data_IF_821282008748
#
_entry.id   IF_821282008748
#
_cell.length_a   1.000
_cell.length_b   1.000
_cell.length_c   1.000
_cell.angle_alpha   90.00
_cell.angle_beta   90.00
_cell.angle_gamma   90.00
#
_symmetry.space_group_name_H-M   'P 1'
#
loop_
_entity.id
_entity.type
_entity.pdbx_description
1 polymer ?
#
# COMPACT_ATOMS: atom_id res chain seq x y z
N UNK A 1 -2.48 -27.21 -14.14
CA UNK A 1 -2.95 -27.56 -12.48
C UNK A 1 -3.52 -26.43 -11.84
N UNK A 2 -4.64 -26.57 -10.94
CA UNK A 2 -4.78 -25.83 -10.55
C UNK A 2 -4.87 -25.99 -8.92
N UNK A 3 -4.90 -24.91 -8.13
CA UNK A 3 -4.54 -25.00 -6.77
C UNK A 3 -5.74 -24.66 -6.11
N UNK A 4 -6.70 -24.84 -5.64
CA UNK A 4 -7.87 -24.49 -4.60
C UNK A 4 -7.44 -24.35 -3.16
N UNK A 5 -7.61 -22.99 -2.40
CA UNK A 5 -7.39 -23.01 -0.82
C UNK A 5 -8.59 -22.76 -0.88
N UNK A 6 -8.85 -23.04 0.82
CA UNK A 6 -10.47 -22.33 1.29
C UNK A 6 -9.99 -21.20 1.99
N UNK A 7 -11.01 -20.07 1.80
CA UNK A 7 -10.63 -18.83 2.45
C UNK A 7 -10.76 -18.69 4.11
N UNK A 8 -11.20 -19.79 4.41
CA UNK A 8 -11.18 -20.01 6.40
C UNK A 8 -9.86 -20.91 6.14
N UNK A 9 -9.17 -21.46 5.39
CA UNK A 9 -7.88 -21.91 5.57
C UNK A 9 -7.09 -20.97 6.99
N UNK A 10 -6.94 -21.55 7.93
CA UNK A 10 -6.35 -20.66 8.69
C UNK A 10 -4.75 -20.69 8.61
N UNK A 11 -3.90 -21.33 7.94
CA UNK A 11 -2.53 -21.44 7.41
C UNK A 11 -2.46 -20.19 6.17
N UNK A 12 -4.21 -19.41 5.57
CA UNK A 12 -4.27 -19.00 4.49
C UNK A 12 -3.94 -17.50 5.02
N UNK A 13 -2.66 -16.60 5.20
CA UNK A 13 -2.49 -14.93 5.77
C UNK A 13 -2.07 -14.42 4.32
N UNK A 14 -2.65 -12.83 3.98
CA UNK A 14 -2.24 -11.79 3.37
C UNK A 14 -1.50 -11.01 4.38
N UNK A 15 -0.36 -10.90 3.76
CA UNK A 15 0.44 -9.79 4.11
C UNK A 15 0.22 -8.59 3.68
N UNK A 16 0.78 -7.54 4.02
CA UNK A 16 0.63 -6.10 3.43
C UNK A 16 1.64 -5.60 2.77
N UNK A 17 1.38 -5.30 1.25
CA UNK A 17 2.19 -4.53 0.65
C UNK A 17 2.46 -2.96 0.89
N UNK A 18 3.45 -2.41 0.90
CA UNK A 18 3.73 -1.27 1.91
C UNK A 18 4.28 -0.75 0.66
N UNK A 19 4.36 0.63 0.59
CA UNK A 19 5.05 1.81 -0.39
C UNK A 19 6.01 2.10 -0.30
N UNK A 20 7.18 2.15 -0.87
CA UNK A 20 8.26 3.04 -0.56
C UNK A 20 8.22 3.69 -1.96
N UNK A 21 8.42 5.17 -1.54
CA UNK A 21 7.95 6.04 -2.90
C UNK A 21 9.54 7.08 -3.05
N UNK A 22 9.51 7.55 -4.05
CA UNK A 22 10.93 8.36 -4.59
C UNK A 22 10.77 8.84 -5.77
N UNK A 23 12.07 9.64 -6.39
CA UNK A 23 11.97 10.23 -7.62
C UNK A 23 10.85 11.43 -7.58
N UNK A 24 11.13 12.25 -6.61
CA UNK A 24 10.35 13.58 -6.56
C UNK A 24 11.19 14.35 -6.01
N UNK A 25 11.75 15.48 -7.30
CA UNK A 25 12.13 16.63 -6.63
C UNK A 25 11.91 17.59 -6.35
N UNK A 26 10.67 17.81 -5.86
CA UNK A 26 10.18 18.81 -5.08
C UNK A 26 9.89 18.37 -3.48
N UNK A 27 10.24 16.76 -3.27
CA UNK A 27 9.50 15.72 -2.19
C UNK A 27 10.72 16.99 -1.17
N UNK A 28 9.69 16.98 -0.03
CA UNK A 28 10.38 17.17 1.34
C UNK A 28 8.97 16.94 2.69
N UNK A 29 8.62 16.29 3.78
CA UNK A 29 7.60 16.09 4.49
C UNK A 29 6.82 17.02 4.66
N UNK A 30 7.73 18.27 5.18
CA UNK A 30 6.55 19.56 4.86
C UNK A 30 5.76 19.53 4.23
N UNK A 31 6.33 19.68 2.71
CA UNK A 31 5.41 19.50 1.45
C UNK A 31 4.63 18.44 1.31
N UNK A 32 4.78 17.49 2.00
CA UNK A 32 3.86 16.44 1.82
C UNK A 32 2.81 16.62 2.47
N UNK A 33 2.74 17.73 3.68
CA UNK A 33 2.17 17.85 4.88
C UNK A 33 1.10 18.31 4.60
N UNK A 34 1.68 19.68 3.81
CA UNK A 34 0.98 21.25 2.97
C UNK A 34 0.21 20.47 1.52
N UNK A 35 0.74 19.32 0.56
CA UNK A 35 0.27 19.80 -0.16
C UNK A 35 -1.07 18.20 0.08
N UNK A 36 -1.32 17.96 1.40
CA UNK A 36 -1.87 17.04 1.87
C UNK A 36 -3.08 17.60 2.90
N UNK A 37 -2.85 18.80 2.91
CA UNK A 37 -4.09 19.82 3.86
C UNK A 37 -4.97 19.91 2.80
N UNK A 38 -6.23 19.63 3.65
CA UNK A 38 -7.71 19.02 2.75
C UNK A 38 -8.13 18.49 1.90
N UNK A 39 -7.67 17.49 1.91
CA UNK A 39 -7.46 15.67 1.24
C UNK A 39 -7.64 14.95 2.57
N UNK A 40 -7.02 14.75 3.67
CA UNK A 40 -7.11 14.14 4.43
C UNK A 40 -6.31 14.84 5.63
N UNK A 41 -6.60 14.10 6.65
CA UNK A 41 -6.28 14.45 8.74
C UNK A 41 -5.08 13.40 8.48
N UNK A 42 -4.02 14.72 8.98
CA UNK A 42 -2.55 13.59 9.27
C UNK A 42 -2.23 14.05 10.99
N UNK A 43 -1.97 13.27 11.63
CA UNK A 43 -1.35 13.55 13.11
C UNK A 43 -0.27 12.86 12.92
N UNK A 44 0.36 13.76 13.55
CA UNK A 44 1.99 13.67 13.49
C UNK A 44 2.10 12.70 14.96
N UNK A 45 3.52 12.07 14.12
CA UNK A 45 3.69 10.27 14.99
C UNK A 45 4.69 10.77 15.49
N UNK A 46 5.53 10.27 16.63
CA UNK A 46 6.93 10.35 17.49
C UNK A 46 7.24 8.63 17.78
N UNK A 47 8.08 8.59 17.16
CA UNK A 47 8.47 6.84 17.75
C UNK A 47 9.08 6.29 16.79
N UNK A 48 9.79 4.91 16.67
CA UNK A 48 10.13 4.34 15.13
C UNK A 48 9.25 3.94 13.97
N UNK A 49 9.93 3.96 13.39
CA UNK A 49 8.72 2.82 12.22
C UNK A 49 8.02 1.40 13.19
N UNK A 50 8.37 0.52 13.41
CA UNK A 50 7.60 -0.23 14.34
C UNK A 50 6.67 0.64 15.11
N UNK A 51 6.66 1.29 16.01
CA UNK A 51 5.58 2.14 16.79
C UNK A 51 4.77 2.26 15.63
N UNK A 52 4.90 3.62 14.90
CA UNK A 52 4.23 4.03 13.47
C UNK A 52 3.45 2.73 13.02
N UNK A 53 3.62 1.82 12.99
CA UNK A 53 2.94 0.35 11.92
C UNK A 53 2.27 -0.46 13.05
N UNK A 54 2.77 -0.40 14.67
CA UNK A 54 1.72 -1.00 15.66
C UNK A 54 0.46 0.50 15.65
N UNK A 55 0.51 1.69 15.58
CA UNK A 55 -0.47 2.83 15.64
C UNK A 55 -1.38 2.71 14.40
N UNK A 56 -0.64 2.21 13.55
CA UNK A 56 -1.45 1.81 11.69
C UNK A 56 -2.49 0.78 12.46
N UNK A 57 -2.24 -0.35 12.52
CA UNK A 57 -2.60 -1.73 12.45
C UNK A 57 -3.51 -1.68 14.15
N UNK A 58 -3.56 -0.50 14.88
CA UNK A 58 -3.70 -0.80 16.62
C UNK A 58 -5.57 -0.85 15.96
N UNK A 59 -6.12 -0.45 14.77
CA UNK A 59 -7.40 -0.61 14.10
C UNK A 59 -7.68 -1.40 13.33
N UNK A 60 -8.70 -1.70 13.25
CA UNK A 60 -9.43 -3.20 12.22
C UNK A 60 -9.46 -2.89 10.85
N UNK A 61 -8.86 -2.97 10.45
CA UNK A 61 -8.75 -3.08 8.47
C UNK A 61 -9.95 -3.71 8.21
N UNK A 62 -10.70 -3.32 7.18
CA UNK A 62 -11.81 -4.44 6.59
C UNK A 62 -12.95 -3.20 6.40
N UNK A 63 -14.54 -3.58 5.89
CA UNK A 63 -15.36 -3.29 4.95
C UNK A 63 -16.31 -2.58 6.67
N UNK A 64 -16.55 -1.43 6.07
CA UNK A 64 -16.99 -0.41 7.25
C UNK A 64 -15.88 0.34 7.95
N UNK A 65 -14.56 -0.05 7.42
CA UNK A 65 -13.45 0.66 8.47
C UNK A 65 -12.66 1.90 8.02
N UNK A 66 -12.38 2.90 7.73
CA UNK A 66 -12.10 4.55 7.41
C UNK A 66 -10.93 3.61 6.88
N UNK A 67 -9.99 3.97 5.64
CA UNK A 67 -8.31 4.09 5.57
C UNK A 67 -7.46 4.83 6.39
N UNK A 68 -6.41 4.09 6.95
CA UNK A 68 -5.41 4.49 7.51
C UNK A 68 -4.16 3.67 7.44
N UNK A 69 -3.16 4.79 7.15
CA UNK A 69 -2.19 4.15 7.03
C UNK A 69 -0.70 5.22 7.80
N UNK A 70 0.60 4.91 7.44
CA UNK A 70 1.36 5.21 8.56
C UNK A 70 1.94 5.97 7.12
N UNK A 71 2.80 7.28 6.97
CA UNK A 71 3.92 8.16 6.35
C UNK A 71 4.99 7.80 7.09
N UNK A 72 6.55 7.97 6.59
CA UNK A 72 7.37 7.79 7.46
C UNK A 72 8.34 8.05 6.17
N UNK A 73 9.55 9.12 6.56
CA UNK A 73 10.32 10.13 5.96
C UNK A 73 11.60 9.07 6.09
N UNK A 74 12.08 9.16 4.50
CA UNK A 74 13.68 8.79 5.11
C UNK A 74 14.54 10.33 4.39
N UNK A 75 13.77 10.88 4.09
CA UNK A 75 14.88 11.91 3.29
C UNK A 75 14.79 13.33 4.53
N UNK A 76 14.47 13.48 5.53
CA UNK A 76 15.01 13.87 6.64
C UNK A 76 15.36 13.33 7.33
N UNK A 77 16.60 14.60 8.34
CA UNK A 77 17.80 13.75 9.17
C UNK A 77 16.73 13.59 10.31
N UNK A 78 15.75 13.66 11.11
CA UNK A 78 14.69 13.63 12.16
C UNK A 78 13.72 12.74 11.87
N UNK A 79 13.90 11.64 10.88
CA UNK A 79 12.53 11.01 10.35
C UNK A 79 11.32 11.17 10.61
N UNK A 80 11.02 12.10 10.31
CA UNK A 80 9.40 12.40 10.46
C UNK A 80 8.79 11.60 10.31
N UNK A 81 7.28 11.18 11.12
CA UNK A 81 6.60 10.08 10.55
C UNK A 81 5.13 10.53 10.95
N UNK A 82 3.85 10.05 10.50
CA UNK A 82 2.37 10.86 10.71
C UNK A 82 1.71 9.33 10.40
N UNK A 83 0.31 9.79 11.12
CA UNK A 83 -0.34 8.44 10.56
C UNK A 83 -1.56 9.70 9.87
N UNK A 84 -2.04 9.15 8.86
CA UNK A 84 -2.89 9.65 7.87
C UNK A 84 -4.55 9.32 7.52
N UNK A 85 -5.12 9.84 7.46
CA UNK A 85 -6.79 9.47 7.36
C UNK A 85 -7.21 10.19 6.49
N UNK A 86 -8.83 9.39 5.83
CA UNK A 86 -9.35 10.30 5.71
C UNK A 86 -10.24 11.93 6.26
N UNK A 87 -10.87 12.68 5.69
CA UNK A 87 -11.21 13.63 6.78
C UNK A 87 -12.66 12.98 6.97
N UNK A 88 -12.71 13.94 8.61
CA UNK A 88 -13.86 13.41 9.08
C UNK A 88 -15.19 13.83 8.51
N UNK A 89 -15.39 14.88 7.50
CA UNK A 89 -16.04 15.39 6.60
C UNK A 89 -15.96 14.75 5.09
N UNK A 90 -15.15 14.02 5.13
CA UNK A 90 -15.50 13.06 3.77
C UNK A 90 -14.74 11.41 4.25
N UNK A 91 -15.54 11.14 4.58
CA UNK A 91 -15.13 9.67 5.11
C UNK A 91 -15.08 8.25 3.70
N UNK A 92 -15.35 9.22 2.74
CA UNK A 92 -15.20 8.04 1.99
C UNK A 92 -14.54 9.10 0.55
N UNK A 93 -13.28 9.55 0.60
CA UNK A 93 -12.97 10.38 -0.35
C UNK A 93 -12.61 10.33 -1.85
N UNK A 94 -12.92 8.72 -2.20
CA UNK A 94 -12.81 8.28 -3.71
C UNK A 94 -14.06 8.08 -3.88
N UNK A 95 -15.36 8.10 -3.27
CA UNK A 95 -16.59 7.89 -4.09
C UNK A 95 -17.22 8.94 -5.11
N UNK A 96 -16.53 10.49 -5.12
CA UNK A 96 -16.76 11.46 -6.25
C UNK A 96 -15.94 10.91 -7.27
N UNK A 97 -14.84 10.41 -7.08
CA UNK A 97 -14.27 9.63 -8.24
C UNK A 97 -14.74 8.75 -8.90
N UNK A 98 -15.08 7.71 -8.40
CA UNK A 98 -14.94 5.91 -8.38
C UNK A 98 -16.17 5.76 -7.84
N UNK A 99 -17.81 6.72 -8.68
CA UNK A 99 -18.81 6.33 -8.25
C UNK A 99 -19.17 4.54 -8.31
N UNK A 100 -18.92 3.87 -9.26
CA UNK A 100 -19.06 3.13 -9.86
C UNK A 100 -18.25 1.38 -9.67
N UNK A 101 -17.22 2.50 -8.55
CA UNK A 101 -16.71 0.98 -7.98
C UNK A 101 -17.31 1.03 -6.40
N UNK A 102 -17.52 -0.18 -5.70
CA UNK A 102 -18.04 -0.46 -4.75
C UNK A 102 -17.77 0.12 -3.56
N UNK A 103 -18.15 0.48 -2.42
CA UNK A 103 -17.74 0.73 -0.82
C UNK A 103 -16.62 0.22 -0.39
N UNK A 104 -16.56 -1.50 -0.45
CA UNK A 104 -15.64 -2.22 -0.08
C UNK A 104 -14.15 -1.83 -0.51
N UNK A 105 -14.35 -1.54 -2.13
CA UNK A 105 -12.89 -1.08 -2.66
C UNK A 105 -12.42 0.50 -2.52
N UNK A 106 -13.27 1.28 -2.35
CA UNK A 106 -13.20 2.89 -2.22
C UNK A 106 -12.28 2.69 -0.71
N UNK A 107 -12.92 1.88 0.46
CA UNK A 107 -12.29 1.81 1.70
C UNK A 107 -11.15 1.02 1.94
N UNK A 108 -10.33 0.47 0.80
CA UNK A 108 -9.03 -0.31 0.81
C UNK A 108 -8.00 0.96 1.33
N UNK A 109 -7.44 0.39 2.14
CA UNK A 109 -6.29 1.46 2.29
C UNK A 109 -5.36 1.26 1.14
N UNK A 110 -5.06 0.19 0.17
CA UNK A 110 -4.26 0.25 -1.27
C UNK A 110 -5.20 1.31 -1.69
N UNK A 111 -6.19 1.02 -2.14
CA UNK A 111 -7.00 2.15 -2.73
C UNK A 111 -7.08 3.41 -2.64
N UNK A 112 -7.07 3.84 -1.55
CA UNK A 112 -7.05 5.41 -0.86
C UNK A 112 -5.53 5.42 -1.04
N UNK A 113 -4.39 5.21 -0.71
CA UNK A 113 -3.31 5.14 -1.00
C UNK A 113 -2.58 5.11 -2.22
N UNK A 114 -3.02 4.50 -3.50
CA UNK A 114 -3.13 4.78 -5.14
C UNK A 114 -3.24 6.40 -5.22
N UNK A 115 -4.64 6.39 -4.89
CA UNK A 115 -5.30 7.72 -5.59
C UNK A 115 -5.41 8.58 -4.91
N UNK A 116 -5.29 8.80 -3.56
CA UNK A 116 -5.27 10.35 -2.59
C UNK A 116 -3.75 10.46 -2.50
N UNK A 117 -2.98 9.57 -2.07
CA UNK A 117 -1.54 9.69 -1.73
C UNK A 117 -0.93 10.02 -2.68
N UNK A 118 -0.60 8.63 -3.66
CA UNK A 118 0.47 8.59 -4.52
C UNK A 118 0.09 9.24 -6.02
N UNK A 119 -1.36 9.31 -6.50
CA UNK A 119 -1.65 10.10 -7.25
C UNK A 119 -1.47 11.84 -7.42
N UNK A 120 -2.49 11.71 -6.17
CA UNK A 120 -2.91 13.09 -6.34
C UNK A 120 -1.99 14.14 -5.29
N UNK A 121 -0.99 13.64 -4.21
CA UNK A 121 0.12 14.55 -3.43
C UNK A 121 0.98 13.93 -4.40
N UNK A 122 1.81 12.81 -4.22
CA UNK A 122 3.37 12.17 -5.32
C UNK A 122 3.28 12.63 -6.30
N UNK A 123 2.18 12.12 -6.79
CA UNK A 123 2.78 12.44 -8.33
C UNK A 123 2.13 13.93 -9.04
N UNK A 124 0.94 14.48 -8.72
CA UNK A 124 0.49 15.49 -9.37
C UNK A 124 1.38 16.87 -8.34
N UNK A 125 1.50 17.13 -7.22
CA UNK A 125 2.26 18.40 -6.46
C UNK A 125 3.99 18.13 -5.80
N UNK A 126 3.84 16.63 -5.77
CA UNK A 126 5.58 16.68 -4.98
C UNK A 126 6.54 16.08 -6.45
N UNK A 127 5.95 15.52 -7.98
CA UNK A 127 6.96 15.13 -8.86
C UNK A 127 7.10 16.33 -9.72
N UNK A 128 6.78 17.17 -9.74
CA UNK A 128 6.54 18.12 -10.52
C UNK A 128 7.14 17.70 -12.13
N UNK A 129 6.62 17.00 -12.38
CA UNK A 129 7.02 16.01 -14.17
C UNK A 129 7.44 15.16 -14.19
N UNK A 130 8.22 14.72 -12.70
CA UNK A 130 9.06 13.68 -13.06
C UNK A 130 8.31 11.87 -12.42
N UNK A 131 8.65 10.89 -13.23
CA UNK A 131 7.81 9.89 -12.58
C UNK A 131 8.15 9.17 -11.02
N UNK A 132 7.03 9.06 -10.73
CA UNK A 132 7.29 8.76 -9.15
C UNK A 132 7.96 7.17 -9.15
N UNK A 133 9.05 7.10 -8.58
CA UNK A 133 9.31 5.50 -8.29
C UNK A 133 9.07 4.74 -7.58
N UNK A 134 8.95 3.74 -7.44
CA UNK A 134 8.07 2.65 -6.40
C UNK A 134 8.96 1.49 -5.99
N UNK A 135 9.04 0.80 -4.89
CA UNK A 135 8.73 -0.39 -4.31
C UNK A 135 7.71 -0.96 -3.56
N UNK A 136 7.52 -2.21 -2.78
CA UNK A 136 6.64 -3.10 -2.93
C UNK A 136 7.23 -3.72 -1.55
N UNK A 137 7.91 -3.34 -0.45
CA UNK A 137 8.14 -4.38 -0.08
C UNK A 137 6.67 -4.78 1.18
N UNK A 138 7.09 -6.36 1.64
CA UNK A 138 5.74 -6.78 2.66
C UNK A 138 6.33 -7.13 4.03
N UNK A 139 7.58 -6.78 4.44
CA UNK A 139 8.09 -6.36 6.05
C UNK A 139 8.34 -5.27 6.40
N UNK A 140 8.68 -4.76 7.28
CA UNK A 140 9.34 -2.92 7.78
C UNK A 140 10.56 -3.48 7.84
N UNK A 141 11.09 -4.53 7.99
CA UNK A 141 12.47 -4.87 7.40
C UNK A 141 13.17 -4.26 5.99
N UNK A 142 12.45 -4.77 4.90
CA UNK A 142 12.36 -4.56 3.74
C UNK A 142 12.16 -2.96 3.83
N UNK A 143 11.57 -2.58 3.92
CA UNK A 143 11.08 -0.97 4.15
C UNK A 143 12.42 -0.39 4.05
N UNK A 144 13.13 -1.07 5.27
CA UNK A 144 14.06 0.04 6.41
C UNK A 144 15.15 -0.75 5.45
N UNK A 145 15.41 -1.59 4.57
CA UNK A 145 16.78 -1.76 4.04
C UNK A 145 16.93 -1.06 2.60
N UNK A 146 15.31 -0.99 1.71
CA UNK A 146 15.41 0.10 0.70
C UNK A 146 15.80 1.33 1.43
N UNK A 147 14.86 1.58 2.41
CA UNK A 147 14.97 3.29 2.71
C UNK A 147 16.91 3.29 2.75
N UNK A 148 17.45 2.76 3.76
CA UNK A 148 19.08 3.05 3.64
C UNK A 148 19.67 2.83 2.31
N UNK A 149 19.21 2.65 1.21
CA UNK A 149 19.75 2.08 -0.09
C UNK A 149 20.39 0.85 -0.20
N UNK A 150 20.22 -0.57 0.87
CA UNK A 150 20.67 -1.55 1.20
C UNK A 150 20.04 -2.19 -0.44
N UNK A 151 18.74 -2.21 -0.70
CA UNK A 151 18.18 -2.99 -1.63
C UNK A 151 17.30 -2.11 -2.59
N UNK A 152 17.27 -2.14 -3.67
CA UNK A 152 17.19 -1.56 -4.94
C UNK A 152 15.25 -1.25 -5.22
N UNK A 153 14.55 -2.36 -4.29
CA UNK A 153 13.49 -2.49 -4.68
C UNK A 153 13.22 -2.90 -6.47
N UNK A 154 11.60 -3.36 -6.80
CA UNK A 154 11.74 -3.49 -7.99
C UNK A 154 11.38 -2.41 -8.93
N UNK A 155 12.17 -1.72 -9.64
CA UNK A 155 11.67 -0.50 -10.71
C UNK A 155 12.13 1.22 -9.69
N UNK A 156 12.73 1.02 -8.72
CA UNK A 156 13.20 2.29 -7.60
C UNK A 156 14.88 2.39 -7.92
N UNK A 157 15.66 1.35 -8.19
CA UNK A 157 16.77 2.12 -8.14
C UNK A 157 17.72 2.23 -6.44
N UNK A 158 18.95 1.89 -6.34
CA UNK A 158 19.62 2.47 -5.40
C UNK A 158 19.30 3.40 -5.14
N UNK A 159 18.93 4.13 -3.35
CA UNK A 159 18.70 5.27 -2.34
C UNK A 159 17.63 6.31 -3.18
N UNK A 160 16.78 5.39 -3.70
CA UNK A 160 15.44 6.21 -4.23
C UNK A 160 14.98 6.71 -3.04
N UNK A 161 14.50 6.12 -2.43
CA UNK A 161 13.57 5.96 -1.24
C UNK A 161 13.35 7.52 -0.26
N UNK A 162 12.27 8.54 -0.46
CA UNK A 162 11.89 9.76 -0.11
C UNK A 162 10.47 9.20 0.96
N UNK A 163 9.94 8.89 0.91
CA UNK A 163 8.74 8.43 1.83
C UNK A 163 8.22 6.69 1.48
N UNK A 164 7.87 6.33 2.82
CA UNK A 164 7.07 4.96 3.04
C UNK A 164 5.68 5.35 2.70
N UNK A 165 4.80 4.17 2.95
CA UNK A 165 3.54 4.25 3.23
C UNK A 165 3.38 3.12 4.15
N UNK A 166 3.05 2.99 4.75
CA UNK A 166 2.43 2.09 5.52
C UNK A 166 0.99 1.76 5.61
N UNK A 167 0.49 0.11 4.76
CA UNK A 167 -0.71 0.23 4.78
C UNK A 167 -1.12 -1.03 5.93
N UNK A 168 -2.18 -1.20 6.44
CA UNK A 168 -2.24 -2.59 7.00
C UNK A 168 -2.72 -3.41 6.08
N UNK A 169 -2.67 -4.95 6.82
CA UNK A 169 -2.98 -6.28 5.42
C UNK A 169 -4.65 -6.35 5.14
N UNK A 170 -4.78 -6.73 3.88
CA UNK A 170 -6.14 -6.23 3.15
C UNK A 170 -7.07 -7.93 3.92
N UNK A 171 -7.60 -7.52 4.84
CA UNK A 171 -8.52 -8.82 5.11
C UNK A 171 -9.21 -9.48 4.19
N UNK A 172 -9.28 -10.76 4.41
CA UNK A 172 -9.66 -11.92 3.03
C UNK A 172 -11.04 -11.17 2.76
N UNK A 173 -11.94 -11.07 4.05
CA UNK A 173 -13.61 -10.37 3.91
C UNK A 173 -13.32 -9.46 2.78
N UNK A 174 -12.29 -8.49 2.81
CA UNK A 174 -12.88 -7.24 1.99
C UNK A 174 -12.38 -7.75 0.53
N UNK A 175 -11.39 -8.72 0.28
CA UNK A 175 -11.01 -9.65 -1.05
C UNK A 175 -12.42 -10.36 -1.47
N UNK A 176 -12.77 -10.85 -0.59
CA UNK A 176 -14.14 -10.94 -1.15
C UNK A 176 -15.53 -10.54 -1.07
N UNK A 177 -15.60 -9.59 -0.74
CA UNK A 177 -16.51 -8.64 -0.75
C UNK A 177 -16.32 -7.57 -2.28
N UNK A 178 -15.25 -7.13 -2.56
CA UNK A 178 -14.87 -6.65 -3.81
C UNK A 178 -15.24 -7.52 -5.09
N UNK A 179 -14.48 -8.78 -5.05
CA UNK A 179 -14.71 -9.82 -5.78
C UNK A 179 -15.93 -10.29 -6.37
N UNK A 180 -16.93 -10.46 -5.54
CA UNK A 180 -18.28 -10.90 -5.56
C UNK A 180 -18.83 -9.42 -6.25
N UNK A 181 -18.48 -8.64 -6.42
CA UNK A 181 -19.16 -7.12 -6.77
C UNK A 181 -18.81 -7.12 -8.44
N UNK A 182 -17.66 -8.25 -8.32
CA UNK A 182 -16.95 -8.44 -9.73
C UNK A 182 -16.27 -7.17 -10.35
N UNK A 183 -15.49 -6.64 -9.47
CA UNK A 183 -14.26 -5.69 -9.60
C UNK A 183 -13.36 -5.78 -9.37
N UNK A 184 -12.33 -5.69 -9.98
CA UNK A 184 -10.63 -5.79 -9.63
C UNK A 184 -10.21 -4.82 -8.49
N UNK A 185 -9.51 -5.62 -8.01
CA UNK A 185 -8.75 -4.75 -6.95
C UNK A 185 -7.26 -3.87 -7.46
N UNK A 186 -7.07 -2.83 -7.17
CA UNK A 186 -5.92 -2.42 -7.40
C UNK A 186 -4.60 -2.93 -7.04
N UNK A 187 -3.73 -2.43 -8.22
CA UNK A 187 -2.45 -3.83 -8.30
C UNK A 187 -1.70 -3.56 -6.56
N UNK A 188 -1.35 -5.15 -6.77
CA UNK A 188 -0.45 -4.77 -5.59
C UNK A 188 -0.82 -4.45 -4.11
N UNK A 189 -2.52 -5.51 -3.58
CA UNK A 189 -3.09 -5.31 -3.07
C UNK A 189 -3.25 -6.27 -1.71
N UNK A 190 -2.72 -7.51 -2.43
CA UNK A 190 -2.79 -8.32 -1.55
C UNK A 190 -1.66 -9.36 -1.85
N UNK A 191 -0.65 -10.10 -0.92
CA UNK A 191 0.15 -10.57 -1.25
C UNK A 191 0.21 -11.76 0.02
N UNK A 192 -0.61 -12.68 -1.02
CA UNK A 192 -1.29 -14.58 -0.13
C UNK A 192 0.12 -15.08 0.29
N UNK A 193 0.46 -15.56 1.77
CA UNK A 193 1.66 -15.89 2.17
C UNK A 193 0.95 -17.58 3.11
N UNK A 194 1.80 -18.59 2.59
CA UNK A 194 2.80 -19.10 2.03
C UNK A 194 3.05 -19.23 0.45
N UNK A 195 3.65 -18.56 0.22
CA UNK A 195 3.88 -18.99 -1.62
C UNK A 195 3.72 -20.10 -1.71
N UNK A 196 2.59 -20.61 -2.91
CA UNK A 196 2.90 -22.20 -3.22
C UNK A 196 4.53 -22.20 -4.46
N UNK A 197 4.82 -23.12 -3.09
CA UNK A 197 6.17 -23.40 -4.05
C UNK A 197 6.11 -23.85 -5.77
N UNK A 198 6.67 -23.22 -6.60
CA UNK A 198 7.07 -23.59 -8.34
C UNK A 198 8.04 -24.41 -8.70
N UNK A 199 8.20 -25.05 -9.52
CA UNK A 199 8.87 -26.46 -10.33
C UNK A 199 8.92 -27.23 -9.78
N UNK A 200 7.80 -27.83 -8.63
CA UNK A 200 7.93 -29.17 -8.33
C UNK A 200 7.06 -30.04 -9.03
N UNK A 201 6.36 -29.64 -9.78
CA UNK A 201 5.55 -30.11 -10.91
C UNK A 201 5.91 -29.61 -12.30
N UNK A 202 6.03 -30.66 -13.54
CA UNK A 202 6.04 -29.93 -14.94
C UNK A 202 5.00 -30.46 -15.61
N UNK A 203 4.25 -29.17 -16.00
CA UNK A 203 3.38 -29.73 -17.05
C UNK A 203 4.35 -29.39 -18.47
N UNK A 204 5.02 -30.85 -19.31
CA UNK A 204 5.38 -30.82 -20.60
C UNK A 204 4.39 -30.12 -21.52
N UNK A 205 4.48 -29.16 -22.34
CA UNK A 205 3.92 -28.75 -23.40
C UNK A 205 3.57 -29.42 -24.29
N UNK A 206 4.42 -30.70 -24.56
CA UNK A 206 4.31 -31.50 -25.99
C UNK A 206 2.92 -31.80 -25.91
N UNK A 207 2.30 -32.34 -27.37
CA UNK A 207 1.43 -32.41 -27.52
C UNK A 207 0.85 -33.70 -27.36
N UNK A 208 0.17 -33.80 -26.57
CA UNK A 208 -0.15 -35.25 -25.97
C UNK A 208 -0.81 -35.96 -26.88
N UNK A 209 0.17 -36.80 -27.80
CA UNK A 209 -0.03 -38.00 -28.38
C UNK A 209 -1.22 -38.17 -28.45
N UNK A 210 -2.56 -37.79 -28.74
CA UNK A 210 -3.24 -39.12 -29.38
C UNK A 210 -3.86 -39.64 -28.42
#
# INVERSE_FOLDING_TARGET
>A
MFVLISMNDPGLVIWPTHRVLGGMPGYSFDRLLNAARGSMKITPFSGSIHDLYREVTSASAGAGSAPRVGLYDFASEGKKAAVATPLDTHPDPLAARFPDKPKAWRQLDVSWTQHAIVEDVCARQLASGATVKWAFPHTLEEVLAIGRGEETGAGGGQGFAQLAVLVRPTPLSAVRDVSRANVLMPQKSTFFYPKLATGLWINPLTEAVR
#
